data_IF_876192593355
#
_entry.id   IF_876192593355
#
_cell.length_a   1.000
_cell.length_b   1.000
_cell.length_c   1.000
_cell.angle_alpha   90.00
_cell.angle_beta   90.00
_cell.angle_gamma   90.00
#
_symmetry.space_group_name_H-M   'P 1'
#
loop_
_entity.id
_entity.type
_entity.pdbx_description
1 polymer ?
#
# COMPACT_ATOMS: atom_id res chain seq x y z
N UNK A 1 -50.17 31.03 -8.01
CA UNK A 1 -50.15 31.57 -6.57
C UNK A 1 -51.68 30.98 -6.59
N UNK A 2 -51.94 30.54 -5.40
CA UNK A 2 -52.85 29.42 -4.88
C UNK A 2 -54.42 29.95 -5.65
N UNK A 3 -54.71 31.38 -5.38
CA UNK A 3 -55.91 31.78 -6.13
C UNK A 3 -55.67 31.85 -8.10
N UNK A 4 -55.00 31.36 -8.48
CA UNK A 4 -54.70 30.77 -9.91
C UNK A 4 -55.09 29.63 -10.25
N UNK A 5 -54.93 28.52 -8.87
CA UNK A 5 -54.78 27.50 -9.03
C UNK A 5 -56.25 26.54 -8.53
N UNK A 6 -57.46 27.62 -8.32
CA UNK A 6 -58.76 26.79 -7.82
C UNK A 6 -59.86 26.98 -9.34
N UNK A 7 -59.89 26.18 -9.26
CA UNK A 7 -60.75 26.40 -10.40
C UNK A 7 -60.12 25.41 -11.65
N UNK A 8 -58.88 25.47 -11.60
CA UNK A 8 -57.80 24.86 -12.92
C UNK A 8 -58.10 23.20 -13.13
N UNK A 9 -57.63 22.72 -13.45
CA UNK A 9 -57.67 21.58 -14.22
C UNK A 9 -55.87 20.95 -13.88
N UNK A 10 -55.25 19.86 -13.32
CA UNK A 10 -54.00 19.64 -13.23
C UNK A 10 -52.72 19.63 -13.83
N UNK A 11 -53.80 19.58 -15.40
CA UNK A 11 -53.17 18.79 -16.75
C UNK A 11 -52.22 19.98 -16.68
N UNK A 12 -51.85 20.96 -16.50
CA UNK A 12 -50.90 21.74 -16.89
C UNK A 12 -49.66 22.22 -16.35
N UNK A 13 -49.70 20.96 -15.01
CA UNK A 13 -48.04 20.50 -14.07
C UNK A 13 -47.49 19.53 -14.90
N UNK A 14 -48.58 18.88 -15.79
CA UNK A 14 -47.47 17.74 -16.68
C UNK A 14 -46.66 18.01 -17.68
N UNK A 15 -45.73 17.58 -18.42
CA UNK A 15 -44.79 18.09 -19.30
C UNK A 15 -45.74 18.09 -20.48
N UNK A 16 -46.41 17.08 -20.87
CA UNK A 16 -47.39 17.08 -21.89
C UNK A 16 -48.72 16.09 -21.80
N UNK A 17 -49.26 15.75 -22.42
CA UNK A 17 -50.79 15.10 -22.31
C UNK A 17 -50.21 13.13 -22.07
N UNK A 18 -48.85 13.14 -22.84
CA UNK A 18 -48.87 11.54 -22.31
C UNK A 18 -48.31 11.16 -20.96
N UNK A 19 -47.59 12.26 -20.67
CA UNK A 19 -47.00 12.26 -19.18
C UNK A 19 -48.56 12.07 -18.53
N UNK A 20 -49.34 13.35 -18.52
CA UNK A 20 -50.89 12.89 -17.73
C UNK A 20 -51.46 11.53 -17.65
N UNK A 21 -51.26 11.35 -18.71
CA UNK A 21 -52.26 9.67 -18.96
C UNK A 21 -51.24 8.95 -18.48
N UNK A 22 -49.67 8.41 -18.62
CA UNK A 22 -48.48 7.51 -17.70
C UNK A 22 -49.09 7.94 -16.32
N UNK A 23 -49.33 9.13 -15.80
CA UNK A 23 -49.46 9.24 -14.21
C UNK A 23 -50.64 8.79 -13.88
N UNK A 24 -51.65 8.92 -14.74
CA UNK A 24 -52.98 8.60 -14.42
C UNK A 24 -53.41 7.10 -14.62
N UNK A 25 -52.48 5.70 -15.38
CA UNK A 25 -52.46 4.59 -15.86
C UNK A 25 -51.83 4.22 -14.26
N UNK A 26 -50.79 4.87 -13.89
CA UNK A 26 -50.49 4.55 -12.38
C UNK A 26 -51.64 4.28 -11.11
N UNK A 27 -52.16 5.91 -11.24
CA UNK A 27 -52.21 6.01 -10.25
C UNK A 27 -54.08 5.79 -9.96
N UNK A 28 -54.68 5.41 -10.81
CA UNK A 28 -56.18 4.59 -10.49
C UNK A 28 -56.26 3.18 -10.23
N UNK A 29 -55.60 2.50 -10.97
CA UNK A 29 -55.19 1.24 -10.20
C UNK A 29 -54.84 1.20 -8.71
N UNK A 30 -53.70 1.57 -8.43
CA UNK A 30 -52.82 1.64 -7.18
C UNK A 30 -53.87 2.33 -6.19
N UNK A 31 -54.85 3.14 -5.98
CA UNK A 31 -55.23 3.59 -5.69
C UNK A 31 -56.95 3.17 -5.07
N UNK A 32 -57.27 2.88 -6.56
CA UNK A 32 -58.17 1.09 -6.24
C UNK A 32 -57.97 -0.16 -5.48
N UNK A 33 -56.63 -0.56 -5.31
CA UNK A 33 -56.18 -1.65 -4.23
C UNK A 33 -55.44 -1.72 -3.32
N UNK A 34 -55.10 -0.15 -3.33
CA UNK A 34 -53.97 0.00 -2.43
C UNK A 34 -54.25 1.16 -0.65
N UNK A 35 -55.29 2.32 -1.60
CA UNK A 35 -55.88 3.52 -1.12
C UNK A 35 -54.88 4.64 -1.17
N UNK A 36 -53.76 4.20 -1.49
CA UNK A 36 -52.71 4.92 -1.74
C UNK A 36 -52.07 4.76 -2.97
N UNK A 37 -51.50 5.89 -3.64
CA UNK A 37 -50.23 6.34 -4.92
C UNK A 37 -49.08 6.71 -4.35
N UNK A 38 -47.62 6.32 -4.43
CA UNK A 38 -46.37 6.38 -4.43
C UNK A 38 -45.71 6.27 -5.67
N UNK A 39 -45.13 7.66 -6.35
CA UNK A 39 -44.30 7.34 -7.51
C UNK A 39 -43.03 8.04 -7.25
N UNK A 40 -42.10 7.51 -7.28
CA UNK A 40 -40.84 7.96 -6.51
C UNK A 40 -40.02 8.67 -7.88
N UNK A 41 -40.23 9.03 -9.22
CA UNK A 41 -39.32 9.34 -10.06
C UNK A 41 -40.76 9.77 -11.22
N UNK A 42 -41.07 10.74 -11.49
CA UNK A 42 -41.41 11.55 -12.06
C UNK A 42 -41.30 12.85 -12.86
N UNK A 43 -41.82 13.52 -14.27
CA UNK A 43 -41.34 14.79 -14.62
C UNK A 43 -42.16 15.37 -14.62
N UNK A 44 -42.26 16.86 -13.99
CA UNK A 44 -43.68 17.94 -13.86
C UNK A 44 -42.91 18.66 -14.62
N UNK A 45 -43.71 19.72 -14.93
CA UNK A 45 -43.41 21.11 -15.44
C UNK A 45 -43.38 22.29 -14.46
N UNK A 46 -42.65 23.44 -14.33
CA UNK A 46 -43.27 24.56 -13.69
C UNK A 46 -44.02 25.29 -14.51
N UNK A 47 -44.18 26.72 -13.78
CA UNK A 47 -44.66 27.79 -14.61
C UNK A 47 -44.26 28.32 -16.14
N UNK A 48 -43.15 28.55 -15.79
CA UNK A 48 -41.80 28.90 -16.80
C UNK A 48 -41.24 27.96 -17.79
N UNK A 49 -42.25 26.66 -17.52
CA UNK A 49 -42.13 25.80 -18.96
C UNK A 49 -41.14 24.72 -18.49
N UNK A 50 -40.09 25.05 -17.37
CA UNK A 50 -38.93 24.53 -17.29
C UNK A 50 -39.52 22.98 -16.73
N UNK A 51 -38.72 21.40 -16.77
CA UNK A 51 -38.69 20.51 -16.76
C UNK A 51 -38.25 19.79 -15.21
N UNK A 52 -39.07 19.16 -14.48
CA UNK A 52 -38.15 19.10 -12.88
C UNK A 52 -38.36 17.57 -12.68
N UNK A 53 -37.84 17.25 -12.04
CA UNK A 53 -38.08 15.72 -11.14
C UNK A 53 -38.78 15.62 -10.06
N UNK A 54 -39.76 14.86 -9.53
CA UNK A 54 -40.88 14.95 -8.72
C UNK A 54 -41.13 13.48 -8.11
N UNK A 55 -41.08 13.52 -7.06
CA UNK A 55 -42.21 12.34 -6.23
C UNK A 55 -43.29 12.58 -5.70
N UNK A 56 -44.09 11.88 -5.72
CA UNK A 56 -45.60 11.85 -5.43
C UNK A 56 -45.97 11.23 -4.53
N UNK A 57 -46.70 11.31 -3.95
CA UNK A 57 -47.92 10.53 -2.75
C UNK A 57 -49.11 11.09 -3.18
N UNK A 58 -50.19 10.51 -3.31
CA UNK A 58 -51.70 10.48 -3.75
C UNK A 58 -52.71 9.64 -2.71
N UNK A 59 -53.36 10.38 -2.21
CA UNK A 59 -54.70 9.55 -1.49
C UNK A 59 -55.83 9.58 -1.73
N UNK A 60 -56.66 9.10 -1.74
CA UNK A 60 -58.14 9.44 -1.89
C UNK A 60 -58.84 10.06 -0.95
N UNK A 61 -59.57 11.44 -0.99
CA UNK A 61 -60.25 11.85 0.20
C UNK A 61 -61.70 11.53 0.21
N UNK A 62 -62.53 10.63 0.79
CA UNK A 62 -63.68 10.00 1.55
C UNK A 62 -64.34 10.85 2.15
N UNK A 63 -65.70 10.81 1.81
CA UNK A 63 -66.51 11.00 2.75
C UNK A 63 -67.09 10.41 4.24
N UNK A 64 -67.91 10.17 4.92
CA UNK A 64 -68.15 9.58 6.00
C UNK A 64 -69.03 8.49 5.45
N UNK A 65 -69.39 8.28 3.97
CA UNK A 65 -69.91 7.08 3.78
C UNK A 65 -68.84 6.54 2.82
N UNK A 66 -67.88 6.65 2.64
CA UNK A 66 -66.79 6.00 1.74
C UNK A 66 -66.58 6.34 -0.09
N UNK A 67 -67.92 7.56 0.07
CA UNK A 67 -67.46 7.67 -1.51
C UNK A 67 -66.68 8.56 -1.39
N UNK A 68 -65.25 8.88 -2.21
CA UNK A 68 -64.35 9.53 -2.60
C UNK A 68 -65.40 10.68 -2.78
N UNK A 69 -64.55 11.71 -2.67
CA UNK A 69 -64.93 13.15 -2.85
C UNK A 69 -63.94 14.59 -3.54
N UNK A 70 -62.83 14.01 -3.25
CA UNK A 70 -61.26 14.47 -4.41
C UNK A 70 -60.25 13.56 -3.86
N UNK A 71 -58.84 13.95 -4.15
CA UNK A 71 -57.68 13.49 -3.79
C UNK A 71 -56.72 14.50 -3.23
N UNK A 72 -56.08 14.04 -2.55
CA UNK A 72 -55.01 15.01 -1.83
C UNK A 72 -53.69 14.20 -2.90
N UNK A 73 -53.04 15.14 -3.02
CA UNK A 73 -51.22 14.82 -3.38
C UNK A 73 -50.23 15.73 -2.76
N UNK A 74 -49.02 15.16 -2.69
CA UNK A 74 -47.87 15.90 -2.21
C UNK A 74 -47.03 15.51 -3.10
N UNK A 75 -46.72 16.67 -3.58
CA UNK A 75 -45.62 16.59 -4.48
C UNK A 75 -44.29 17.20 -4.33
N UNK A 76 -42.96 16.13 -4.09
CA UNK A 76 -41.59 16.91 -3.67
C UNK A 76 -41.18 17.03 -4.71
N UNK A 77 -40.11 18.08 -4.71
CA UNK A 77 -39.44 18.29 -5.81
C UNK A 77 -38.02 17.33 -5.36
N UNK A 78 -37.30 16.73 -6.23
CA UNK A 78 -35.95 15.97 -6.02
C UNK A 78 -34.48 16.00 -6.90
N UNK A 79 -34.93 17.16 -7.43
CA UNK A 79 -33.60 18.09 -7.98
C UNK A 79 -32.68 17.67 -7.19
N UNK A 80 -32.51 18.11 -6.43
CA UNK A 80 -31.27 18.19 -5.49
C UNK A 80 -30.80 16.94 -5.12
N UNK A 81 -31.70 16.13 -4.80
CA UNK A 81 -31.34 14.30 -4.36
C UNK A 81 -30.73 13.66 -5.62
N UNK A 82 -31.49 14.37 -6.80
CA UNK A 82 -30.74 13.58 -8.09
C UNK A 82 -29.27 13.41 -8.26
N UNK A 83 -29.30 14.90 -8.20
CA UNK A 83 -27.79 15.86 -8.63
C UNK A 83 -26.71 14.79 -7.32
N UNK A 84 -27.40 14.99 -6.26
CA UNK A 84 -26.50 14.08 -5.25
C UNK A 84 -26.32 12.78 -5.37
N UNK A 85 -26.90 12.03 -5.56
CA UNK A 85 -26.88 10.98 -6.47
C UNK A 85 -26.05 10.44 -7.63
N UNK A 86 -26.44 11.20 -8.62
CA UNK A 86 -25.23 11.28 -9.45
C UNK A 86 -24.24 11.74 -9.45
N UNK A 87 -23.65 12.44 -8.51
CA UNK A 87 -22.16 13.28 -7.98
C UNK A 87 -21.69 11.85 -6.78
N UNK A 88 -22.47 11.12 -6.05
CA UNK A 88 -22.16 9.87 -5.72
C UNK A 88 -21.33 9.33 -6.11
N UNK A 89 -22.33 8.48 -7.94
CA UNK A 89 -22.48 7.48 -8.20
C UNK A 89 -20.74 7.88 -9.32
N UNK A 90 -20.58 9.39 -9.87
CA UNK A 90 -19.48 9.17 -10.46
C UNK A 90 -18.82 9.06 -9.77
N UNK A 91 -18.29 9.74 -8.26
CA UNK A 91 -17.47 9.89 -7.17
C UNK A 91 -17.19 8.37 -6.54
N UNK A 92 -18.33 7.39 -6.85
CA UNK A 92 -17.50 5.80 -6.15
C UNK A 92 -17.18 5.29 -7.76
N UNK A 93 -17.59 5.49 -8.66
CA UNK A 93 -17.20 5.04 -10.07
C UNK A 93 -15.13 5.69 -10.08
N UNK A 94 -15.41 6.84 -9.90
CA UNK A 94 -13.49 7.54 -9.80
C UNK A 94 -12.91 6.45 -8.78
N UNK A 95 -13.08 6.16 -7.43
CA UNK A 95 -12.84 5.79 -6.39
C UNK A 95 -11.96 4.27 -7.00
N UNK A 96 -13.13 3.47 -7.56
CA UNK A 96 -13.19 2.35 -8.15
C UNK A 96 -12.00 2.12 -8.83
N UNK A 97 -12.07 3.18 -9.75
CA UNK A 97 -10.44 3.13 -10.94
C UNK A 97 -9.44 3.30 -10.10
N UNK A 98 -9.43 4.41 -9.65
CA UNK A 98 -8.30 4.28 -8.72
C UNK A 98 -7.81 3.61 -7.88
N UNK A 99 -8.63 2.57 -7.35
CA UNK A 99 -8.48 1.71 -6.33
C UNK A 99 -7.90 0.68 -7.55
N UNK A 100 -7.99 0.04 -8.02
CA UNK A 100 -7.40 -0.80 -9.43
C UNK A 100 -6.01 0.01 -10.02
N UNK A 101 -6.31 1.16 -10.32
CA UNK A 101 -4.65 1.57 -10.74
C UNK A 101 -3.97 1.49 -9.79
N UNK A 102 -3.89 1.80 -8.36
CA UNK A 102 -3.31 1.43 -7.64
C UNK A 102 -3.34 0.06 -6.98
N UNK A 103 -3.75 -0.65 -7.04
CA UNK A 103 -3.84 -2.08 -7.20
C UNK A 103 -2.77 -2.94 -7.80
N UNK A 104 -2.80 -2.33 -9.53
CA UNK A 104 -1.83 -2.70 -10.35
C UNK A 104 -0.20 -2.26 -10.18
N UNK A 105 -0.21 -1.01 -9.94
CA UNK A 105 1.19 -0.06 -9.33
C UNK A 105 1.50 -0.77 -7.81
N UNK A 106 0.91 -1.15 -7.27
CA UNK A 106 1.27 -2.23 -6.03
C UNK A 106 1.70 -3.65 -6.44
N UNK A 107 0.95 -4.04 -7.42
CA UNK A 107 1.83 -5.38 -8.19
C UNK A 107 3.21 -5.27 -9.04
N UNK A 108 3.13 -4.25 -9.78
CA UNK A 108 4.08 -3.66 -10.78
C UNK A 108 5.49 -3.33 -9.58
N UNK A 109 5.28 -2.64 -8.72
CA UNK A 109 6.34 -2.28 -7.64
C UNK A 109 6.91 -3.39 -6.84
N UNK A 110 6.02 -4.10 -6.33
CA UNK A 110 6.63 -5.42 -5.63
C UNK A 110 7.57 -6.74 -6.64
N UNK A 111 6.93 -6.59 -7.69
CA UNK A 111 7.87 -7.64 -9.20
C UNK A 111 8.84 -6.27 -9.02
N UNK A 112 9.55 -5.33 -9.30
CA UNK A 112 10.39 -4.78 -9.54
C UNK A 112 11.00 -4.75 -8.24
N UNK A 113 10.78 -5.00 -7.35
CA UNK A 113 11.70 -4.78 -5.86
C UNK A 113 12.30 -6.25 -5.57
N UNK A 114 11.45 -6.94 -6.23
CA UNK A 114 12.26 -8.32 -6.12
C UNK A 114 12.95 -8.48 -7.55
N UNK A 115 13.27 -8.08 -8.63
CA UNK A 115 14.07 -8.33 -9.62
C UNK A 115 14.96 -6.97 -9.15
N UNK A 116 15.12 -6.20 -8.50
CA UNK A 116 16.29 -5.47 -7.66
C UNK A 116 16.90 -6.26 -6.95
N UNK A 117 16.18 -6.92 -6.42
CA UNK A 117 16.82 -7.38 -5.30
C UNK A 117 17.39 -9.10 -5.66
N UNK A 118 17.88 -9.88 -6.82
CA UNK A 118 18.30 -10.33 -7.33
C UNK A 118 18.70 -10.23 -7.80
N UNK A 119 18.47 -9.10 -8.81
CA UNK A 119 20.04 -8.23 -9.62
C UNK A 119 21.23 -7.70 -8.56
N UNK A 120 20.72 -7.17 -7.50
CA UNK A 120 22.02 -6.83 -6.75
C UNK A 120 22.73 -8.17 -6.05
N UNK A 121 21.68 -9.51 -5.33
CA UNK A 121 22.68 -10.55 -5.66
C UNK A 121 23.58 -10.85 -6.77
N UNK A 122 22.85 -11.02 -7.93
CA UNK A 122 23.63 -11.28 -9.10
C UNK A 122 24.90 -10.52 -9.20
N UNK A 123 25.08 -9.30 -8.54
CA UNK A 123 26.18 -8.33 -8.71
C UNK A 123 27.30 -8.95 -7.61
N UNK A 124 27.03 -8.77 -6.42
CA UNK A 124 27.24 -9.98 -5.45
C UNK A 124 27.94 -10.79 -5.39
N UNK A 125 27.62 -12.17 -6.07
CA UNK A 125 28.73 -12.66 -6.52
C UNK A 125 29.11 -12.84 -7.40
N UNK A 126 29.02 -12.15 -8.82
CA UNK A 126 29.52 -11.72 -9.66
C UNK A 126 31.10 -11.09 -9.20
N UNK A 127 31.01 -10.00 -8.29
CA UNK A 127 32.11 -9.65 -7.70
C UNK A 127 33.21 -10.50 -6.58
N UNK A 128 32.36 -10.69 -6.02
CA UNK A 128 33.11 -12.20 -5.02
C UNK A 128 34.01 -13.28 -6.24
N UNK A 129 33.23 -14.18 -7.59
CA UNK A 129 34.08 -14.86 -8.22
C UNK A 129 35.23 -13.97 -8.89
N UNK A 130 34.46 -12.77 -9.21
CA UNK A 130 35.89 -12.10 -9.80
C UNK A 130 37.03 -11.68 -9.04
N UNK A 131 36.76 -11.46 -7.92
CA UNK A 131 38.22 -11.12 -7.05
C UNK A 131 38.77 -13.05 -6.47
N UNK A 132 38.19 -13.69 -6.26
CA UNK A 132 38.45 -15.34 -5.47
C UNK A 132 39.69 -15.61 -6.75
N UNK A 133 38.82 -15.02 -8.24
CA UNK A 133 39.26 -15.55 -9.69
C UNK A 133 41.01 -14.86 -10.03
N UNK A 134 40.55 -14.13 -9.95
CA UNK A 134 41.65 -12.92 -10.51
C UNK A 134 42.55 -12.27 -9.34
N UNK A 135 42.12 -12.06 -8.04
CA UNK A 135 43.22 -11.19 -7.11
C UNK A 135 43.65 -11.98 -5.99
N UNK A 136 42.60 -13.03 -5.63
CA UNK A 136 43.36 -14.40 -4.37
C UNK A 136 44.37 -14.84 -4.85
N UNK A 137 44.60 -15.23 -5.89
CA UNK A 137 45.95 -16.17 -6.11
C UNK A 137 46.96 -15.24 -6.24
N UNK A 138 47.20 -14.53 -6.61
CA UNK A 138 48.48 -13.76 -6.58
C UNK A 138 48.70 -13.40 -4.84
N UNK A 139 47.85 -12.59 -4.63
CA UNK A 139 48.00 -12.41 -3.15
C UNK A 139 48.48 -13.78 -2.18
N UNK A 140 48.17 -15.00 -2.40
CA UNK A 140 48.44 -15.72 -1.95
C UNK A 140 50.03 -16.19 -2.31
N UNK A 141 50.31 -15.96 -3.50
CA UNK A 141 51.64 -16.09 -4.43
C UNK A 141 52.41 -15.47 -3.39
N UNK A 142 51.83 -13.93 -3.00
CA UNK A 142 52.97 -12.98 -2.78
C UNK A 142 53.17 -13.55 -1.18
N UNK A 143 51.90 -13.78 -0.25
CA UNK A 143 52.09 -14.02 1.24
C UNK A 143 53.01 -15.10 1.19
N UNK A 144 53.42 -16.33 0.63
CA UNK A 144 54.53 -17.27 0.15
C UNK A 144 55.90 -16.56 -0.34
N UNK A 145 56.24 -15.76 -0.63
CA UNK A 145 57.38 -15.48 -0.87
C UNK A 145 57.94 -14.98 0.70
N UNK A 146 58.85 -14.09 0.83
CA UNK A 146 59.90 -13.84 2.29
C UNK A 146 59.64 -12.05 2.17
N UNK A 147 58.43 -11.99 2.72
CA UNK A 147 57.78 -10.06 2.84
C UNK A 147 58.25 -9.26 4.17
N UNK A 148 59.07 -8.36 3.86
CA UNK A 148 59.37 -7.21 5.11
C UNK A 148 57.99 -7.37 6.04
N UNK A 149 57.84 -6.96 7.54
CA UNK A 149 57.09 -6.44 8.55
C UNK A 149 55.70 -5.73 7.48
N UNK A 150 56.68 -4.29 6.86
CA UNK A 150 55.85 -3.44 6.40
C UNK A 150 54.89 -3.98 5.03
N UNK A 151 55.51 -4.79 4.12
CA UNK A 151 55.07 -4.59 3.48
C UNK A 151 54.03 -6.43 3.75
N UNK A 152 53.76 -7.00 4.79
CA UNK A 152 52.99 -8.17 4.94
C UNK A 152 52.08 -7.22 5.97
N UNK A 153 51.56 -6.45 6.35
CA UNK A 153 50.73 -5.61 6.72
C UNK A 153 49.76 -4.70 5.55
N UNK A 154 50.83 -4.13 4.78
CA UNK A 154 49.67 -3.83 3.67
C UNK A 154 48.87 -4.85 2.91
N UNK A 155 49.55 -5.81 3.12
CA UNK A 155 48.57 -7.17 2.09
C UNK A 155 47.70 -7.76 3.27
N UNK A 156 48.45 -8.12 4.10
CA UNK A 156 46.63 -7.98 5.29
C UNK A 156 45.81 -7.07 5.16
N UNK A 157 46.23 -5.28 5.07
CA UNK A 157 45.01 -4.81 4.78
C UNK A 157 44.50 -4.96 3.15
N UNK A 158 45.13 -5.08 2.37
CA UNK A 158 44.45 -5.49 1.26
C UNK A 158 43.47 -6.53 1.42
N UNK A 159 43.98 -7.47 1.41
CA UNK A 159 43.33 -9.12 1.56
C UNK A 159 41.84 -8.73 2.48
N UNK A 160 41.86 -8.00 3.75
CA UNK A 160 40.81 -7.76 4.42
C UNK A 160 39.85 -6.34 3.61
N UNK A 161 39.96 -5.74 3.27
CA UNK A 161 39.95 -4.74 2.56
C UNK A 161 38.86 -5.52 1.27
N UNK A 162 39.48 -6.26 0.48
CA UNK A 162 39.17 -6.89 -0.81
C UNK A 162 38.02 -7.93 -0.03
N UNK A 163 38.09 -8.29 0.99
CA UNK A 163 36.69 -9.38 1.64
C UNK A 163 36.13 -8.22 1.87
N UNK A 164 35.96 -7.10 2.47
CA UNK A 164 34.65 -6.50 2.81
C UNK A 164 34.00 -6.10 1.59
N UNK A 165 34.83 -5.63 0.48
CA UNK A 165 34.35 -5.35 -0.72
C UNK A 165 33.56 -6.51 -1.25
N UNK A 166 34.03 -7.73 -1.36
CA UNK A 166 33.20 -8.54 -1.73
C UNK A 166 32.13 -9.36 -0.76
N UNK A 167 31.68 -9.29 -0.06
CA UNK A 167 31.15 -9.55 1.30
C UNK A 167 29.64 -9.51 1.02
N UNK A 168 28.39 -10.35 1.10
CA UNK A 168 27.31 -10.29 1.23
C UNK A 168 26.56 -10.32 2.83
N UNK A 169 27.39 -10.80 3.11
CA UNK A 169 27.25 -11.08 4.69
C UNK A 169 27.26 -9.29 5.36
N UNK A 170 28.53 -8.69 5.44
CA UNK A 170 28.12 -7.75 6.03
C UNK A 170 27.10 -6.96 5.80
N UNK A 171 26.64 -6.70 4.27
CA UNK A 171 25.41 -6.31 4.15
C UNK A 171 24.12 -6.28 4.65
N UNK A 172 24.00 -8.08 4.57
CA UNK A 172 22.84 -8.69 5.20
C UNK A 172 22.75 -8.23 6.93
N UNK A 173 24.07 -8.29 7.53
CA UNK A 173 24.08 -7.69 8.77
C UNK A 173 23.93 -6.20 9.36
N UNK A 174 24.41 -5.32 8.44
CA UNK A 174 24.08 -3.52 8.48
C UNK A 174 22.44 -3.80 8.39
N UNK A 175 22.00 -4.44 7.36
CA UNK A 175 20.85 -3.96 7.03
C UNK A 175 19.42 -4.82 7.64
N UNK A 176 20.13 -6.01 8.52
CA UNK A 176 18.92 -6.67 9.57
C UNK A 176 18.94 -5.65 10.88
N UNK A 177 20.44 -5.79 11.25
CA UNK A 177 20.86 -4.89 12.63
C UNK A 177 21.12 -3.86 12.56
N UNK A 178 20.40 -2.98 12.81
CA UNK A 178 20.54 -1.16 12.32
C UNK A 178 21.40 -0.94 14.00
N UNK A 179 22.42 -0.12 13.38
CA UNK A 179 23.72 0.15 14.67
C UNK A 179 24.92 -0.32 14.75
N UNK A 180 24.79 -1.78 13.97
CA UNK A 180 26.46 -2.27 14.05
C UNK A 180 27.35 -1.46 12.89
N UNK A 181 28.59 -0.97 14.01
CA UNK A 181 29.88 -0.14 13.36
C UNK A 181 30.49 -0.95 12.19
N UNK A 182 31.11 -0.45 11.42
CA UNK A 182 31.74 -0.80 10.76
C UNK A 182 33.01 -1.68 11.09
N UNK A 183 33.98 -1.07 12.09
CA UNK A 183 34.86 -2.24 13.12
C UNK A 183 33.84 -3.52 13.75
N UNK A 184 32.99 -3.38 13.75
CA UNK A 184 32.05 -4.77 14.47
C UNK A 184 31.76 -5.26 13.29
N UNK A 185 31.48 -4.97 12.26
CA UNK A 185 31.37 -5.86 10.68
C UNK A 185 32.88 -6.35 10.55
N UNK A 186 33.81 -5.58 9.99
CA UNK A 186 34.91 -6.11 9.99
C UNK A 186 35.51 -7.42 11.24
N UNK A 187 35.28 -7.07 12.34
CA UNK A 187 35.47 -7.87 13.56
C UNK A 187 34.40 -9.57 13.24
N UNK A 188 32.86 -9.19 13.38
CA UNK A 188 32.07 -10.48 12.93
C UNK A 188 32.67 -10.99 11.54
N UNK A 189 33.15 -10.49 10.26
CA UNK A 189 33.89 -11.23 9.37
C UNK A 189 35.02 -12.47 9.56
N UNK A 190 36.03 -11.92 10.44
CA UNK A 190 36.77 -12.84 11.27
C UNK A 190 36.35 -13.26 11.83
N UNK A 191 35.54 -13.50 12.70
CA UNK A 191 35.01 -14.30 13.40
C UNK A 191 34.68 -15.71 12.93
N UNK A 192 33.81 -15.20 11.66
CA UNK A 192 32.90 -16.10 10.87
C UNK A 192 34.18 -17.29 9.93
N UNK A 193 34.92 -16.56 9.89
CA UNK A 193 36.44 -17.19 9.01
C UNK A 193 36.72 -18.02 9.83
N UNK A 194 36.85 -17.84 10.99
CA UNK A 194 37.13 -18.72 12.33
C UNK A 194 38.41 -18.50 13.00
N UNK A 195 38.74 -16.85 12.71
CA UNK A 195 39.83 -16.50 13.99
C UNK A 195 39.89 -16.35 15.62
N UNK A 196 40.23 -16.12 16.00
CA UNK A 196 40.69 -16.47 17.49
C UNK A 196 40.89 -14.82 17.97
N UNK A 197 40.78 -14.62 19.39
CA UNK A 197 40.41 -13.05 19.62
C UNK A 197 42.45 -12.75 19.48
N UNK A 198 43.08 -13.32 19.38
CA UNK A 198 44.45 -13.42 19.24
C UNK A 198 44.50 -12.54 17.65
N UNK A 199 44.52 -13.83 17.23
CA UNK A 199 44.79 -13.39 15.64
C UNK A 199 44.11 -12.28 14.91
N UNK A 200 42.51 -11.98 15.65
CA UNK A 200 42.21 -10.95 15.19
C UNK A 200 42.43 -9.70 15.99
N UNK A 201 43.49 -9.46 16.94
CA UNK A 201 44.05 -8.58 17.83
C UNK A 201 45.46 -8.31 16.84
N UNK A 202 46.03 -9.29 16.35
CA UNK A 202 46.72 -8.66 15.59
C UNK A 202 46.56 -8.72 14.30
N UNK A 203 45.89 -9.16 13.85
CA UNK A 203 45.77 -8.86 12.22
C UNK A 203 45.36 -7.24 12.07
N UNK A 204 44.49 -6.90 13.21
CA UNK A 204 43.75 -5.94 13.12
C UNK A 204 44.28 -4.63 13.89
N UNK A 205 45.55 -4.98 14.41
CA UNK A 205 46.99 -4.25 15.05
C UNK A 205 46.02 -3.54 16.37
N UNK A 206 45.06 -4.20 17.07
CA UNK A 206 44.32 -3.64 18.48
C UNK A 206 44.85 -4.97 19.31
N UNK A 207 44.39 -4.42 20.60
CA UNK A 207 44.77 -5.06 21.59
C UNK A 207 43.50 -6.48 21.70
N UNK A 208 43.86 -7.77 22.66
CA UNK A 208 43.00 -8.91 22.54
C UNK A 208 42.00 -8.05 23.22
N UNK A 209 41.96 -7.30 24.56
CA UNK A 209 40.65 -6.95 24.89
C UNK A 209 39.96 -5.84 24.27
N UNK A 210 40.57 -5.20 23.16
CA UNK A 210 39.34 -4.17 22.10
C UNK A 210 38.70 -5.34 21.19
N UNK A 211 39.12 -6.27 20.95
CA UNK A 211 38.71 -7.63 20.30
C UNK A 211 37.03 -8.04 20.87
N UNK A 212 37.77 -8.74 22.09
CA UNK A 212 36.61 -9.11 23.15
C UNK A 212 35.53 -7.96 23.78
N UNK A 213 35.75 -7.01 23.14
CA UNK A 213 34.66 -5.66 23.83
C UNK A 213 33.81 -5.56 22.28
N UNK A 214 34.36 -5.44 21.22
CA UNK A 214 33.91 -5.49 19.93
C UNK A 214 32.59 -6.69 20.09
N UNK A 215 33.46 -8.24 20.46
CA UNK A 215 32.61 -9.18 20.47
C UNK A 215 31.51 -9.14 21.54
N UNK A 216 31.35 -8.88 22.79
CA UNK A 216 30.32 -8.33 23.32
C UNK A 216 29.31 -7.44 22.70
N UNK A 217 30.16 -6.18 21.95
CA UNK A 217 28.91 -5.42 21.85
C UNK A 217 27.72 -5.76 20.25
N UNK A 218 28.85 -6.79 19.88
CA UNK A 218 27.98 -7.52 18.60
C UNK A 218 27.04 -8.74 19.28
N UNK A 219 27.29 -9.09 19.98
CA UNK A 219 26.61 -10.40 21.12
C UNK A 219 25.28 -9.22 21.46
N UNK A 220 25.32 -8.10 22.09
CA UNK A 220 24.27 -7.42 22.58
C UNK A 220 23.51 -6.84 21.19
N UNK A 221 23.81 -6.47 20.22
CA UNK A 221 23.05 -6.14 18.92
C UNK A 221 22.68 -7.60 18.44
N UNK A 222 23.10 -8.42 18.20
CA UNK A 222 22.68 -9.84 17.31
C UNK A 222 21.65 -10.37 18.60
N UNK A 223 21.33 -9.66 19.87
CA UNK A 223 20.18 -9.96 20.88
C UNK A 223 20.95 -11.92 21.75
N UNK A 224 22.19 -11.63 21.90
CA UNK A 224 23.03 -13.03 22.20
C UNK A 224 23.70 -12.47 23.91
N UNK A 225 23.63 -11.12 24.36
CA UNK A 225 23.89 -10.71 25.39
C UNK A 225 24.02 -11.89 26.31
N UNK A 226 23.16 -12.34 26.62
CA UNK A 226 22.52 -13.49 27.88
C UNK A 226 22.28 -15.16 27.58
N UNK A 227 21.81 -15.51 25.77
CA UNK A 227 22.13 -16.84 25.11
C UNK A 227 23.65 -17.36 25.56
N UNK A 228 23.57 -18.70 25.76
CA UNK A 228 24.37 -19.68 25.64
C UNK A 228 24.82 -20.14 24.29
N UNK A 229 25.05 -19.01 22.76
CA UNK A 229 25.32 -19.41 21.48
C UNK A 229 26.50 -18.88 21.37
N UNK A 230 26.95 -19.90 20.62
CA UNK A 230 28.52 -19.72 20.09
C UNK A 230 28.59 -18.51 19.20
N UNK A 231 29.09 -17.61 19.16
CA UNK A 231 28.84 -16.29 18.11
C UNK A 231 29.09 -16.65 17.05
N UNK A 232 30.42 -17.29 16.22
CA UNK A 232 30.71 -17.82 15.34
C UNK A 232 29.30 -18.68 14.29
N UNK A 233 28.92 -19.38 15.39
CA UNK A 233 27.73 -20.68 15.06
C UNK A 233 26.45 -20.12 14.63
N UNK A 234 26.37 -18.38 15.00
CA UNK A 234 25.50 -17.90 14.69
C UNK A 234 25.73 -17.12 14.09
N UNK A 235 26.79 -16.42 13.67
CA UNK A 235 27.26 -15.53 12.28
C UNK A 235 26.64 -16.46 11.01
N UNK A 236 27.28 -17.79 11.36
CA UNK A 236 27.05 -18.97 10.40
C UNK A 236 26.00 -18.92 9.58
N UNK A 237 24.95 -19.54 10.65
CA UNK A 237 23.55 -19.32 10.46
C UNK A 237 22.46 -18.07 9.82
N UNK A 238 23.33 -17.02 9.69
CA UNK A 238 23.05 -15.96 9.15
C UNK A 238 23.60 -15.51 8.01
N UNK A 239 24.05 -16.60 7.20
CA UNK A 239 24.63 -16.24 6.09
C UNK A 239 23.78 -17.06 4.94
#
# INVERSE_FOLDING_TARGET
>A
GRKEMLGSKADFLHVDQSKLRDFQMHLYPAIAEQGFFHLPDFSMKRKDGTVFPTEHTVVSLEDEHGKRIGWVSVVRDISERKVAEDALKESEKELREQAKALEEANIALRVLLGHRDEEKKRLEDTVFSSLQKLITPYLQRLKETTLSREQQAYVDILEANLYEIASPFTDKLSSKYQGITPRELEIAGLIKAGKTNVEIADLLGITEHAVSFHRNNLRSKLGLKHKRVNLRSHLLSLA
#
